data_IF_244365266694
#
_entry.id   IF_244365266694
#
_cell.length_a   1.000
_cell.length_b   1.000
_cell.length_c   1.000
_cell.angle_alpha   90.00
_cell.angle_beta   90.00
_cell.angle_gamma   90.00
#
_symmetry.space_group_name_H-M   'P 1'
#
loop_
_entity.id
_entity.type
_entity.pdbx_description
1 polymer ?
#
# COMPACT_ATOMS: atom_id res chain seq x y z
N UNK A 1 -4.96 19.42 -19.84
CA UNK A 1 -4.94 18.98 -21.59
C UNK A 1 -3.64 18.45 -21.68
N UNK A 2 -2.27 19.20 -21.30
CA UNK A 2 -0.97 18.85 -21.61
C UNK A 2 -0.92 17.46 -20.93
N UNK A 3 -1.10 16.91 -19.60
CA UNK A 3 -0.84 15.86 -19.05
C UNK A 3 -1.76 14.56 -19.57
N UNK A 4 -2.53 14.59 -20.62
CA UNK A 4 -3.55 13.29 -20.69
C UNK A 4 -2.48 12.16 -21.50
N UNK A 5 -1.63 12.57 -22.49
CA UNK A 5 -0.73 11.51 -22.93
C UNK A 5 0.01 11.35 -21.69
N UNK A 6 0.53 11.84 -20.83
CA UNK A 6 1.22 10.98 -20.17
C UNK A 6 0.45 9.52 -18.67
N UNK A 7 -0.80 10.49 -18.62
CA UNK A 7 -1.69 9.74 -17.89
C UNK A 7 -2.30 8.32 -19.09
N UNK A 8 -2.06 8.68 -19.79
CA UNK A 8 -2.18 7.75 -20.92
C UNK A 8 -1.14 6.41 -20.76
N UNK A 9 0.26 6.85 -20.89
CA UNK A 9 1.13 6.08 -21.25
C UNK A 9 1.49 5.55 -20.14
N UNK A 10 0.99 6.15 -18.61
CA UNK A 10 1.05 5.79 -17.27
C UNK A 10 0.04 4.26 -17.31
N UNK A 11 -0.65 4.34 -17.35
CA UNK A 11 -1.76 3.64 -17.64
C UNK A 11 -1.85 2.33 -18.50
N UNK A 12 -1.20 2.78 -19.94
CA UNK A 12 -0.55 1.30 -20.86
C UNK A 12 0.43 0.55 -20.19
N UNK A 13 1.80 1.59 -19.21
CA UNK A 13 2.32 0.89 -18.84
C UNK A 13 2.22 -0.22 -17.21
N UNK A 14 1.06 0.43 -16.70
CA UNK A 14 0.63 -0.48 -15.39
C UNK A 14 0.03 -1.76 -15.81
N UNK A 15 0.26 -2.68 -14.67
CA UNK A 15 0.14 -4.06 -14.75
C UNK A 15 -1.29 -4.01 -14.60
N UNK A 16 -2.67 -3.19 -15.11
CA UNK A 16 -3.54 -3.06 -15.01
C UNK A 16 -4.33 -4.22 -16.30
N UNK A 17 -3.34 -3.80 -17.40
CA UNK A 17 -4.10 -4.34 -18.36
C UNK A 17 -5.43 -3.62 -19.22
N UNK A 18 -5.57 -2.36 -19.10
CA UNK A 18 -6.44 -1.19 -19.59
C UNK A 18 -6.01 -0.78 -20.76
N UNK A 19 -6.76 -0.83 -21.74
CA UNK A 19 -6.48 0.49 -22.69
C UNK A 19 -7.09 1.51 -22.87
N UNK A 20 -6.23 2.67 -22.61
CA UNK A 20 -7.25 3.82 -22.06
C UNK A 20 -7.93 4.55 -23.61
N UNK A 21 -8.80 5.06 -23.77
CA UNK A 21 -9.24 5.86 -24.70
C UNK A 21 -9.44 7.13 -24.58
N UNK A 22 -8.89 8.29 -24.80
CA UNK A 22 -8.60 9.62 -24.83
C UNK A 22 -9.52 10.27 -26.35
N UNK A 23 -10.15 11.44 -26.26
CA UNK A 23 -10.92 12.32 -27.06
C UNK A 23 -9.65 13.89 -26.99
N UNK A 24 -9.18 13.64 -25.97
CA UNK A 24 -7.89 15.28 -26.00
C UNK A 24 -9.02 15.58 -24.18
N UNK A 25 -9.73 15.66 -24.61
CA UNK A 25 -10.00 15.83 -22.88
C UNK A 25 -10.46 14.92 -21.77
N UNK A 26 -11.23 14.18 -21.81
CA UNK A 26 -11.53 12.83 -21.34
C UNK A 26 -10.61 11.76 -21.67
N UNK A 27 -10.19 10.88 -21.01
CA UNK A 27 -9.85 9.77 -20.67
C UNK A 27 -10.37 8.52 -20.15
N UNK A 28 -10.75 8.25 -21.11
CA UNK A 28 -12.11 6.41 -20.81
C UNK A 28 -11.56 5.66 -20.58
N UNK A 29 -11.28 4.77 -19.30
CA UNK A 29 -11.21 3.41 -19.22
C UNK A 29 -12.26 2.24 -19.52
N UNK A 30 -12.32 1.56 -20.44
CA UNK A 30 -13.36 0.84 -20.54
C UNK A 30 -12.82 -0.97 -19.38
N UNK A 31 -13.16 -0.99 -18.63
CA UNK A 31 -13.09 -2.36 -17.59
C UNK A 31 -14.00 -3.18 -18.13
N UNK A 32 -13.32 -4.44 -18.46
CA UNK A 32 -14.16 -4.99 -18.87
C UNK A 32 -14.44 -6.39 -18.05
N UNK A 33 -15.39 -7.12 -18.35
CA UNK A 33 -15.44 -8.08 -17.38
C UNK A 33 -14.61 -9.12 -17.23
N UNK A 34 -13.98 -9.22 -15.76
CA UNK A 34 -12.86 -10.13 -15.43
C UNK A 34 -13.46 -11.92 -15.65
N UNK A 35 -12.57 -12.50 -16.15
CA UNK A 35 -12.23 -13.84 -16.66
C UNK A 35 -12.53 -14.56 -14.70
N UNK A 36 -12.22 -15.71 -14.58
CA UNK A 36 -11.60 -16.56 -13.04
C UNK A 36 -10.63 -16.36 -13.26
N UNK A 37 -9.25 -16.43 -14.45
CA UNK A 37 -8.20 -16.44 -14.25
C UNK A 37 -8.01 -15.04 -14.19
N UNK A 38 -8.70 -13.87 -14.75
CA UNK A 38 -7.99 -12.61 -14.29
C UNK A 38 -8.36 -12.30 -13.04
N UNK A 39 -9.49 -12.92 -12.39
CA UNK A 39 -9.61 -12.16 -11.24
C UNK A 39 -8.48 -12.82 -10.15
N UNK A 40 -8.29 -13.86 -10.12
CA UNK A 40 -6.70 -15.24 -9.48
C UNK A 40 -5.84 -13.93 -10.03
N UNK A 41 -5.52 -13.34 -10.84
CA UNK A 41 -4.34 -12.74 -11.26
C UNK A 41 -4.57 -11.21 -10.53
N UNK A 42 -5.61 -10.57 -10.45
CA UNK A 42 -5.57 -9.03 -9.89
C UNK A 42 -5.45 -9.54 -7.91
N UNK A 43 -5.94 -11.17 -7.47
CA UNK A 43 -5.72 -11.50 -6.42
C UNK A 43 -4.06 -11.77 -5.57
N UNK A 44 -3.34 -12.37 -6.90
CA UNK A 44 -2.15 -12.11 -6.80
C UNK A 44 -1.02 -10.79 -6.68
N UNK A 45 -2.00 -9.82 -7.50
CA UNK A 45 -1.18 -8.61 -7.15
C UNK A 45 -1.45 -7.81 -5.99
N UNK A 46 -2.84 -7.87 -5.14
CA UNK A 46 -3.63 -7.04 -3.99
C UNK A 46 -2.27 -8.06 -2.86
N UNK A 47 -2.45 -9.26 -2.98
CA UNK A 47 -1.33 -10.02 -2.05
C UNK A 47 0.39 -9.05 -2.15
N UNK A 48 0.70 -9.27 -3.05
CA UNK A 48 1.80 -8.50 -3.53
C UNK A 48 2.16 -7.28 -2.86
N UNK A 49 0.90 -6.44 -3.31
CA UNK A 49 0.64 -4.89 -2.66
C UNK A 49 0.23 -4.95 -0.98
N UNK A 50 -0.25 -5.75 -0.58
CA UNK A 50 0.35 -6.21 0.84
C UNK A 50 1.04 -6.24 1.94
N UNK A 51 1.80 -7.07 0.91
CA UNK A 51 3.02 -7.46 1.25
C UNK A 51 4.53 -6.15 1.44
N UNK A 52 4.25 -5.95 0.27
CA UNK A 52 4.96 -4.71 -0.17
C UNK A 52 4.73 -3.39 1.04
N UNK A 53 3.64 -3.11 1.78
CA UNK A 53 3.03 -2.13 2.67
C UNK A 53 2.98 -2.37 3.48
N UNK A 54 3.49 -3.80 3.96
CA UNK A 54 3.61 -4.22 5.48
C UNK A 54 5.14 -4.11 5.39
N UNK A 55 5.80 -4.60 4.70
CA UNK A 55 7.39 -4.39 4.80
C UNK A 55 7.85 -2.68 4.97
N UNK A 56 6.77 -1.71 4.51
CA UNK A 56 7.34 -0.36 4.39
C UNK A 56 6.51 0.05 5.86
N UNK A 57 5.53 -0.49 6.67
CA UNK A 57 5.24 -0.43 8.02
C UNK A 57 6.17 -0.89 8.74
N UNK A 58 6.71 -2.20 8.47
CA UNK A 58 7.73 -2.64 9.27
C UNK A 58 9.18 -1.74 9.50
N UNK A 59 9.51 -1.36 8.31
CA UNK A 59 10.90 0.06 7.91
C UNK A 59 10.14 1.38 8.58
N UNK A 60 9.08 1.84 9.04
CA UNK A 60 9.10 2.59 9.28
C UNK A 60 9.36 2.80 10.86
N UNK A 61 8.82 1.14 11.75
CA UNK A 61 8.81 1.14 12.63
C UNK A 61 10.47 1.09 13.51
N UNK A 62 11.18 0.19 12.86
CA UNK A 62 12.72 0.52 12.57
C UNK A 62 13.42 1.52 12.72
N UNK A 63 12.85 2.00 12.27
CA UNK A 63 13.81 3.65 11.69
C UNK A 63 13.54 4.39 13.08
N UNK A 64 12.07 4.38 13.54
CA UNK A 64 11.23 5.47 14.76
C UNK A 64 12.08 4.63 16.01
N UNK A 65 12.21 3.11 16.11
CA UNK A 65 12.95 2.32 16.75
C UNK A 65 14.29 3.39 17.07
N UNK A 66 14.85 3.15 16.27
CA UNK A 66 16.21 3.52 15.83
C UNK A 66 16.72 5.37 16.80
N UNK A 67 15.68 5.88 16.07
CA UNK A 67 15.47 7.69 16.74
C UNK A 67 15.43 7.16 17.54
N UNK A 68 14.37 6.84 18.53
CA UNK A 68 14.27 6.53 19.67
C UNK A 68 15.52 6.14 20.80
N UNK A 69 15.84 5.36 20.89
CA UNK A 69 17.37 4.87 21.11
C UNK A 69 18.28 5.71 20.75
N UNK A 70 18.11 6.38 19.73
CA UNK A 70 19.46 7.82 19.85
C UNK A 70 19.10 8.59 20.43
N UNK A 71 17.83 8.87 20.91
CA UNK A 71 17.69 10.18 21.37
C UNK A 71 18.05 9.84 23.09
N UNK A 72 17.67 8.46 23.69
CA UNK A 72 17.53 8.51 24.91
C UNK A 72 19.29 8.24 25.13
N UNK A 73 19.99 7.67 24.29
CA UNK A 73 21.70 7.57 24.52
C UNK A 73 22.17 9.22 24.45
N UNK A 74 21.38 10.23 23.83
CA UNK A 74 22.24 11.66 23.98
C UNK A 74 21.21 12.26 24.99
N UNK A 75 20.45 11.62 25.49
CA UNK A 75 20.13 12.18 26.98
C UNK A 75 18.57 12.67 26.83
N UNK A 76 18.32 13.30 25.85
CA UNK A 76 17.13 13.67 25.21
C UNK A 76 15.94 13.32 26.09
N UNK A 77 16.11 12.24 26.01
CA UNK A 77 14.85 11.16 26.45
C UNK A 77 15.14 10.83 27.37
N UNK A 78 14.37 10.43 28.74
CA UNK A 78 14.60 9.16 29.63
C UNK A 78 14.58 7.40 29.36
N UNK A 79 15.06 7.29 30.21
CA UNK A 79 15.22 5.35 29.75
C UNK A 79 13.79 5.28 29.74
N UNK A 80 12.63 5.30 30.81
CA UNK A 80 11.35 5.40 30.80
C UNK A 80 10.61 5.53 29.19
N UNK A 81 10.31 6.75 29.31
CA UNK A 81 10.14 7.62 27.91
C UNK A 81 10.49 6.80 26.71
N UNK A 82 12.26 6.05 26.60
CA UNK A 82 12.18 5.52 25.76
C UNK A 82 11.47 3.90 25.66
N UNK A 83 11.03 3.31 26.87
CA UNK A 83 10.30 2.20 26.91
C UNK A 83 8.99 2.22 26.58
N UNK A 84 8.23 3.32 26.81
CA UNK A 84 6.96 3.67 26.30
C UNK A 84 6.59 3.87 24.94
N UNK A 85 7.92 5.21 24.20
CA UNK A 85 7.79 5.27 22.99
C UNK A 85 8.18 3.69 22.11
N UNK A 86 9.10 3.08 22.53
CA UNK A 86 8.82 1.49 22.02
C UNK A 86 7.90 0.83 21.73
N UNK A 87 6.77 1.02 22.92
CA UNK A 87 5.90 0.36 23.24
C UNK A 87 4.42 0.99 22.43
N UNK A 88 4.42 1.85 22.23
CA UNK A 88 3.77 3.20 21.06
C UNK A 88 3.89 2.66 19.96
N UNK A 89 5.04 2.86 19.39
CA UNK A 89 5.67 2.55 17.95
C UNK A 89 5.15 1.46 17.48
N UNK A 90 5.16 -0.30 18.49
CA UNK A 90 5.05 -1.19 18.05
C UNK A 90 3.61 -1.73 18.14
N UNK A 91 2.80 -0.80 18.86
CA UNK A 91 0.70 -1.14 18.90
C UNK A 91 0.65 -0.09 17.75
N UNK A 92 1.32 0.94 16.98
CA UNK A 92 0.87 1.62 16.13
C UNK A 92 1.61 0.52 14.83
N UNK A 93 2.22 0.04 14.64
CA UNK A 93 2.46 -1.01 13.58
C UNK A 93 1.60 -2.27 13.47
N UNK A 94 1.47 -2.68 14.48
CA UNK A 94 0.01 -3.29 15.20
C UNK A 94 -1.41 -3.30 13.96
N UNK A 95 -1.18 -2.23 14.61
CA UNK A 95 -3.25 -1.54 14.15
C UNK A 95 -2.93 -2.10 12.29
N UNK A 96 -1.70 -1.07 12.58
CA UNK A 96 -1.73 -0.77 10.12
C UNK A 96 -1.55 -1.85 9.87
N UNK A 97 -0.31 -2.49 10.26
CA UNK A 97 -0.47 -3.99 9.50
C UNK A 97 -1.78 -4.62 10.03
N UNK A 98 -2.77 -4.88 10.89
CA UNK A 98 -4.02 -5.70 10.74
C UNK A 98 -5.04 -4.48 10.14
N UNK A 99 -5.08 -3.34 9.43
CA UNK A 99 -5.94 -2.14 8.78
C UNK A 99 -5.14 -3.41 7.06
N UNK A 100 -4.05 -2.98 7.03
CA UNK A 100 -3.23 -3.46 5.74
C UNK A 100 -4.48 -4.83 5.65
N UNK A 101 -4.18 -6.19 6.38
CA UNK A 101 -4.64 -7.13 6.37
C UNK A 101 -6.22 -7.60 5.87
N UNK A 102 -7.03 -6.68 6.42
CA UNK A 102 -8.21 -6.60 6.37
C UNK A 102 -8.58 -5.83 5.21
N UNK A 103 -8.16 -4.95 4.32
CA UNK A 103 -8.07 -4.11 3.10
C UNK A 103 -7.87 -5.31 2.41
N UNK A 104 -7.02 -6.33 2.34
CA UNK A 104 -6.45 -7.01 1.47
C UNK A 104 -7.39 -8.73 1.52
N UNK A 105 -7.70 -8.60 2.96
CA UNK A 105 -8.73 -9.81 2.25
C UNK A 105 -10.44 -9.41 2.16
N UNK A 106 -10.81 -7.79 2.34
CA UNK A 106 -12.15 -7.15 1.24
C UNK A 106 -11.56 -7.46 0.16
N UNK A 107 -10.84 -6.78 -0.34
CA UNK A 107 -10.73 -6.34 -1.65
C UNK A 107 -10.36 -7.83 -2.58
N UNK A 108 -9.45 -9.00 -1.75
CA UNK A 108 -9.79 -10.19 -2.33
C UNK A 108 -11.53 -10.88 -2.34
N UNK A 109 -12.33 -10.80 -1.41
CA UNK A 109 -13.35 -11.08 -1.44
C UNK A 109 -14.38 -10.28 -2.40
N UNK A 110 -13.98 -9.00 -2.88
CA UNK A 110 -14.85 -8.15 -3.87
C UNK A 110 -14.44 -8.94 -5.50
N UNK A 111 -13.55 -9.25 -5.43
CA UNK A 111 -12.63 -9.77 -6.78
C UNK A 111 -13.04 -10.71 -6.50
N UNK A 112 -13.72 -11.83 -6.16
CA UNK A 112 -13.97 -12.99 -6.24
C UNK A 112 -15.55 -13.11 -6.26
N UNK A 113 -16.01 -12.42 -5.95
CA UNK A 113 -17.56 -11.97 -6.21
C UNK A 113 -17.79 -11.78 -7.85
N UNK A 114 -18.71 -12.57 -7.99
CA UNK A 114 -19.45 -12.83 -9.59
C UNK A 114 -20.50 -11.75 -9.75
#
# INVERSE_FOLDING_TARGET
>A
QSAIRGIEKAIQASELGISPVSDGRIIRLPIPELSEERRKDFVKLVHKRAEEARIEVRNFRRDANEETKKAQKASKITEDDQKDLLKDVQELTDDYVKQINELMDEKETELMQV
#
